data_IF_958428443883
#
_entry.id   IF_958428443883
#
_cell.length_a   1.000
_cell.length_b   1.000
_cell.length_c   1.000
_cell.angle_alpha   90.00
_cell.angle_beta   90.00
_cell.angle_gamma   90.00
#
_symmetry.space_group_name_H-M   'P 1'
#
loop_
_entity.id
_entity.type
_entity.pdbx_description
1 polymer ?
#
# COMPACT_ATOMS: atom_id res chain seq x y z
N UNK A 1 9.08 4.88 14.44
CA UNK A 1 9.15 6.02 13.35
C UNK A 1 8.40 5.54 12.38
N UNK A 2 6.88 6.84 12.26
CA UNK A 2 5.95 6.22 11.06
C UNK A 2 6.65 6.77 9.65
N UNK A 3 7.01 5.45 9.24
CA UNK A 3 7.37 5.61 7.21
C UNK A 3 6.58 5.90 6.95
N UNK A 4 6.75 7.05 5.80
CA UNK A 4 5.50 7.84 4.75
C UNK A 4 5.18 6.85 3.90
N UNK A 5 3.98 6.29 3.80
CA UNK A 5 3.24 5.26 2.36
C UNK A 5 2.93 6.10 1.29
N UNK A 6 3.25 7.39 1.52
CA UNK A 6 2.67 8.31 -0.09
C UNK A 6 4.28 8.06 -0.41
N UNK A 7 5.26 7.73 0.00
CA UNK A 7 6.35 8.04 -0.84
C UNK A 7 7.06 6.59 -1.41
N UNK A 8 6.96 6.84 -2.42
CA UNK A 8 7.47 5.25 -3.61
C UNK A 8 8.88 4.55 -2.74
N UNK A 9 9.39 5.25 -3.08
CA UNK A 9 11.08 5.07 -2.37
C UNK A 9 10.76 4.44 -0.91
N UNK A 10 9.65 4.39 -0.48
CA UNK A 10 9.67 3.66 1.19
C UNK A 10 8.89 2.26 0.75
N UNK A 11 8.40 2.12 -0.94
CA UNK A 11 7.67 0.67 -0.38
C UNK A 11 8.46 0.17 -1.46
N UNK A 12 8.55 -1.45 -1.07
CA UNK A 12 9.22 -2.58 -1.86
C UNK A 12 8.71 -3.41 -2.09
N UNK A 13 9.12 -4.37 -2.93
CA UNK A 13 8.26 -5.68 -3.01
C UNK A 13 8.68 -6.25 -2.32
N UNK A 14 7.95 -7.39 -1.48
CA UNK A 14 8.47 -8.27 0.34
C UNK A 14 7.72 -7.45 0.98
N UNK A 15 7.48 -6.01 1.51
CA UNK A 15 6.63 -5.43 2.82
C UNK A 15 5.66 -6.00 3.07
N UNK A 16 5.86 -6.09 4.20
CA UNK A 16 4.10 -6.18 4.85
C UNK A 16 4.02 -5.09 5.24
N UNK A 17 2.36 -5.29 4.51
CA UNK A 17 1.41 -3.33 4.47
C UNK A 17 0.22 -3.64 4.60
N UNK A 18 -0.20 -2.40 5.41
CA UNK A 18 -1.52 -2.04 5.31
C UNK A 18 -2.29 -1.78 3.87
N UNK A 19 -3.23 -2.40 3.14
CA UNK A 19 -3.97 -1.39 2.00
C UNK A 19 -5.51 -1.25 2.52
N UNK A 20 -5.58 -0.33 2.02
CA UNK A 20 -7.20 0.03 1.63
C UNK A 20 -7.68 0.11 0.27
N UNK A 21 -8.29 -1.18 0.45
CA UNK A 21 -9.26 -1.62 -0.81
C UNK A 21 -10.56 -0.64 -1.34
N UNK A 22 -10.28 -0.51 -3.20
CA UNK A 22 -11.34 0.33 -3.81
C UNK A 22 -12.93 0.03 -3.11
N UNK A 23 -13.26 -1.07 -2.42
CA UNK A 23 -14.61 -1.21 -1.62
C UNK A 23 -14.60 -0.72 0.01
N UNK A 24 -13.26 -0.69 0.43
CA UNK A 24 -13.16 -0.28 1.54
C UNK A 24 -12.79 1.24 2.02
N UNK A 25 -12.85 2.29 0.81
CA UNK A 25 -12.63 3.12 0.75
C UNK A 25 -13.35 4.31 1.53
N UNK A 26 -14.59 3.75 1.66
CA UNK A 26 -15.90 4.27 2.72
C UNK A 26 -15.56 3.80 4.14
N UNK A 27 -15.17 2.92 4.46
CA UNK A 27 -15.21 2.26 5.49
C UNK A 27 -14.03 2.39 6.46
N UNK A 28 -12.86 2.86 5.78
CA UNK A 28 -11.44 2.88 5.85
C UNK A 28 -10.98 1.14 6.73
N UNK A 29 -11.87 -0.17 6.36
CA UNK A 29 -11.52 -1.17 6.45
C UNK A 29 -10.22 -0.95 5.81
N UNK A 30 -8.82 -1.85 6.38
CA UNK A 30 -7.84 -2.31 5.99
C UNK A 30 -7.49 -3.77 5.91
N UNK A 31 -6.94 -4.05 4.37
CA UNK A 31 -6.60 -5.41 4.11
C UNK A 31 -4.49 -5.53 4.79
N UNK A 32 -4.19 -6.54 5.07
CA UNK A 32 -3.14 -6.93 5.38
C UNK A 32 -2.14 -7.31 4.39
N UNK A 33 -0.73 -7.73 3.81
CA UNK A 33 -0.40 -8.18 3.29
C UNK A 33 0.70 -8.15 2.90
N UNK A 34 1.80 -9.24 2.22
CA UNK A 34 2.91 -8.50 1.13
C UNK A 34 2.78 -8.26 0.38
N UNK A 35 3.69 -7.29 -0.31
CA UNK A 35 3.67 -6.47 -1.54
C UNK A 35 3.99 -7.36 -2.56
N UNK A 36 3.53 -7.89 -3.45
CA UNK A 36 3.91 -8.14 -4.92
C UNK A 36 4.70 -7.55 -5.80
N UNK A 37 3.56 -6.35 -5.60
CA UNK A 37 3.97 -5.35 -7.21
C UNK A 37 3.72 -3.97 -6.47
N UNK A 38 4.45 -2.80 -7.52
CA UNK A 38 4.30 -1.42 -7.22
C UNK A 38 3.63 -1.11 -8.44
N UNK A 39 2.45 -0.25 -8.56
CA UNK A 39 1.54 -0.13 -9.17
C UNK A 39 1.93 1.82 -9.88
N UNK A 40 1.70 2.56 -9.04
CA UNK A 40 2.45 3.72 -8.59
C UNK A 40 4.02 3.95 -9.44
N UNK A 41 3.85 4.74 -10.41
CA UNK A 41 5.12 5.02 -11.24
C UNK A 41 5.55 6.70 -10.77
N UNK A 42 4.33 7.32 -10.09
CA UNK A 42 5.33 8.31 -9.68
C UNK A 42 6.00 8.66 -8.36
N UNK A 43 6.47 9.43 -8.09
CA UNK A 43 7.64 9.02 -6.77
C UNK A 43 6.87 9.61 -5.82
N UNK A 44 5.81 10.29 -5.48
CA UNK A 44 4.84 10.42 -4.33
C UNK A 44 3.43 10.14 -4.80
N UNK A 45 2.37 9.93 -3.84
CA UNK A 45 0.75 10.10 -4.37
C UNK A 45 -0.24 10.73 -2.85
N UNK A 46 -1.25 11.04 -2.98
CA UNK A 46 -1.89 11.97 -1.73
C UNK A 46 -2.34 10.55 -0.96
N UNK A 47 -3.20 9.80 -1.72
CA UNK A 47 -3.76 8.65 -1.17
C UNK A 47 -2.42 7.45 -0.46
N UNK A 48 -1.56 7.22 -1.23
CA UNK A 48 -0.61 6.11 -0.78
C UNK A 48 -0.13 5.88 -2.10
N UNK A 49 0.88 4.88 -2.18
CA UNK A 49 1.72 4.01 -3.47
C UNK A 49 0.34 2.92 -3.44
N UNK A 50 -0.31 2.68 -4.39
CA UNK A 50 -0.66 1.60 -5.39
C UNK A 50 0.47 0.06 -5.27
N UNK A 51 -0.32 -0.55 -4.58
CA UNK A 51 -0.03 -1.77 -4.70
C UNK A 51 -0.51 -3.00 -5.00
N UNK A 52 0.12 -4.39 -5.58
CA UNK A 52 -1.04 -5.63 -5.23
C UNK A 52 -0.14 -6.18 -4.70
N UNK A 53 -1.04 -7.15 -3.55
CA UNK A 53 -0.53 -7.87 -2.26
C UNK A 53 -0.11 -9.36 -3.09
N UNK A 54 0.47 -9.99 -2.57
CA UNK A 54 0.59 -11.82 -2.67
C UNK A 54 -0.48 -11.98 -3.34
N UNK A 55 -1.19 -11.92 -2.57
CA UNK A 55 -3.22 -12.62 -2.55
C UNK A 55 -3.76 -12.37 -3.63
N UNK A 56 -3.22 -11.23 -4.67
CA UNK A 56 -3.86 -11.06 -5.90
C UNK A 56 -4.58 -9.44 -5.65
N UNK A 57 -4.62 -8.98 -4.47
CA UNK A 57 -5.44 -8.05 -4.27
C UNK A 57 -5.09 -6.84 -3.90
N UNK A 58 -4.98 -5.27 -4.70
CA UNK A 58 -4.93 -4.57 -4.74
C UNK A 58 -5.48 -3.16 -4.20
N UNK A 59 -4.51 -2.22 -4.07
CA UNK A 59 -5.12 -1.28 -3.05
C UNK A 59 -4.08 -0.44 -2.82
N UNK A 60 -4.29 0.76 -1.86
CA UNK A 60 -3.53 1.70 -1.45
C UNK A 60 -3.01 1.67 -0.36
N UNK A 61 -1.54 2.01 0.20
CA UNK A 61 -0.71 1.30 1.33
C UNK A 61 -1.11 2.83 1.80
N UNK A 62 -1.75 2.22 3.52
CA UNK A 62 -1.95 3.22 4.53
C UNK A 62 -0.61 2.98 5.33
N UNK A 63 -0.69 2.13 5.87
CA UNK A 63 0.36 1.98 6.64
C UNK A 63 1.47 0.78 6.20
N UNK A 64 3.25 0.88 6.88
CA UNK A 64 4.09 -0.10 6.60
C UNK A 64 4.38 -0.65 7.66
N UNK A 65 4.12 -2.20 8.08
CA UNK A 65 4.34 -2.83 9.29
C UNK A 65 5.55 -3.17 9.33
N UNK A 66 6.26 -4.29 8.58
CA UNK A 66 7.49 -4.25 7.92
C UNK A 66 8.37 -4.62 6.63
#
# INVERSE_FOLDING_TARGET
MIIDARKRANIKVGLFVEIVLKPHQRTGELTQGIVAKILTKSVTHPYGIKVQLESGLVGRVKNIIE
#
